data_IF_041250863166
#
_entry.id   IF_041250863166
#
_cell.length_a   1.000
_cell.length_b   1.000
_cell.length_c   1.000
_cell.angle_alpha   90.00
_cell.angle_beta   90.00
_cell.angle_gamma   90.00
#
_symmetry.space_group_name_H-M   'P 1'
#
loop_
_entity.id
_entity.type
_entity.pdbx_description
1 polymer ?
#
# COMPACT_ATOMS: atom_id res chain seq x y z
N UNK A 1 -23.03 17.38 -16.94
CA UNK A 1 -23.19 16.24 -16.37
C UNK A 1 -21.37 16.04 -15.95
N UNK A 2 -21.28 15.60 -15.07
CA UNK A 2 -19.44 15.09 -14.54
C UNK A 2 -19.45 13.82 -15.03
N UNK A 3 -18.34 14.21 -16.03
CA UNK A 3 -17.66 12.29 -16.24
C UNK A 3 -17.30 12.03 -15.37
N UNK A 4 -17.63 10.58 -14.65
CA UNK A 4 -16.91 9.87 -13.37
C UNK A 4 -16.02 9.24 -14.22
N UNK A 5 -14.64 9.63 -14.16
CA UNK A 5 -13.99 8.51 -14.81
C UNK A 5 -13.37 7.85 -13.54
N UNK A 6 -13.41 6.08 -13.83
CA UNK A 6 -13.16 5.75 -12.33
C UNK A 6 -11.69 5.20 -12.49
N UNK A 7 -10.96 5.80 -11.59
CA UNK A 7 -9.63 5.67 -11.77
C UNK A 7 -9.07 3.64 -12.27
N UNK A 8 -10.15 2.88 -11.77
CA UNK A 8 -9.54 1.76 -12.04
C UNK A 8 -9.41 0.96 -13.51
N UNK A 9 -10.26 2.21 -14.22
CA UNK A 9 -10.58 1.58 -16.17
C UNK A 9 -10.11 2.30 -16.87
N UNK A 10 -8.80 3.14 -16.02
CA UNK A 10 -7.79 3.81 -17.11
C UNK A 10 -6.87 3.13 -17.49
N UNK A 11 -7.10 3.22 -18.94
CA UNK A 11 -5.76 2.43 -19.60
C UNK A 11 -4.93 3.74 -20.16
N UNK A 12 -3.34 2.91 -20.61
CA UNK A 12 -2.67 3.95 -21.30
C UNK A 12 -2.64 3.93 -22.89
N UNK A 13 -2.45 4.62 -23.80
CA UNK A 13 -2.35 4.28 -25.34
C UNK A 13 -1.69 3.16 -25.53
N UNK A 14 -1.73 1.77 -24.74
CA UNK A 14 -1.23 0.46 -25.09
C UNK A 14 -1.76 -0.75 -24.42
N UNK A 15 -3.51 -0.01 -24.27
CA UNK A 15 -4.34 -0.70 -23.62
C UNK A 15 -3.93 -1.56 -22.16
N UNK A 16 -2.73 -0.74 -21.51
CA UNK A 16 -2.61 -0.73 -20.39
C UNK A 16 -3.00 -0.83 -19.46
N UNK A 17 -3.37 -1.20 -17.98
CA UNK A 17 -4.19 -0.72 -16.56
C UNK A 17 -3.30 0.09 -16.10
N UNK A 18 -3.21 1.49 -15.98
CA UNK A 18 -3.01 2.46 -15.50
C UNK A 18 -2.42 2.45 -13.86
N UNK A 19 -3.58 1.81 -13.33
CA UNK A 19 -3.42 1.15 -11.89
C UNK A 19 -4.09 -0.05 -11.51
N UNK A 20 -3.25 -0.96 -10.59
CA UNK A 20 -3.09 -2.16 -10.42
C UNK A 20 -3.92 -2.10 -8.71
N UNK A 21 -4.86 -3.09 -9.21
CA UNK A 21 -6.35 -2.86 -8.05
C UNK A 21 -5.76 -3.84 -6.65
N UNK A 22 -4.46 -4.68 -7.06
CA UNK A 22 -4.31 -5.62 -6.27
C UNK A 22 -2.68 -5.04 -5.70
N UNK A 23 -2.30 -4.47 -4.47
CA UNK A 23 -0.97 -4.59 -4.15
C UNK A 23 -0.60 -5.59 -3.25
N UNK A 24 0.48 -5.99 -3.26
CA UNK A 24 0.86 -6.86 -3.22
C UNK A 24 2.61 -6.25 -1.44
N UNK A 25 2.25 -5.84 -0.99
CA UNK A 25 3.75 -5.85 0.30
C UNK A 25 4.04 -6.84 1.42
N UNK A 26 5.07 -6.74 1.15
CA UNK A 26 6.01 -7.63 2.41
C UNK A 26 6.46 -6.49 3.63
N UNK A 27 6.26 -6.71 4.34
CA UNK A 27 6.40 -6.30 6.03
C UNK A 27 7.79 -6.76 7.02
N UNK A 28 8.34 -6.12 7.80
CA UNK A 28 8.83 -6.58 8.67
C UNK A 28 8.62 -5.29 9.95
N UNK A 29 8.14 -6.16 11.00
CA UNK A 29 8.15 -4.97 12.54
C UNK A 29 8.68 -6.02 13.68
N UNK A 30 8.87 -5.45 14.50
CA UNK A 30 9.49 -5.69 15.56
C UNK A 30 8.24 -4.65 17.01
N UNK A 31 7.48 -5.34 18.02
CA UNK A 31 7.23 -4.67 18.96
C UNK A 31 7.48 -5.17 20.11
N UNK A 32 6.91 -4.36 21.53
CA UNK A 32 7.42 -4.91 22.81
C UNK A 32 6.14 -5.05 23.44
N UNK A 33 5.81 -5.64 24.27
CA UNK A 33 4.21 -6.11 25.61
C UNK A 33 4.48 -5.86 26.59
N UNK A 34 4.08 -5.02 27.07
CA UNK A 34 3.99 -4.69 28.63
C UNK A 34 2.77 -5.16 29.37
N UNK A 35 2.34 -6.01 30.26
CA UNK A 35 0.87 -6.12 30.19
C UNK A 35 0.00 -6.29 29.20
N UNK A 36 -1.23 -5.82 29.56
CA UNK A 36 -2.03 -5.63 28.39
C UNK A 36 -1.81 -4.66 27.18
N UNK A 37 -1.02 -4.04 27.48
CA UNK A 37 -0.21 -2.98 26.06
C UNK A 37 0.91 -3.44 25.57
N UNK A 38 0.63 -3.32 24.04
CA UNK A 38 1.65 -3.61 23.18
C UNK A 38 1.70 -2.18 21.88
N UNK A 39 3.20 -1.90 21.87
CA UNK A 39 3.95 -1.03 20.56
C UNK A 39 4.46 -1.53 20.03
N UNK A 40 3.88 -1.49 18.40
CA UNK A 40 4.52 -2.17 17.48
C UNK A 40 5.33 -1.29 16.45
N UNK A 41 6.21 -1.03 15.63
CA UNK A 41 6.28 -0.43 14.92
C UNK A 41 6.73 -1.61 13.41
N UNK A 42 6.34 -0.94 12.05
CA UNK A 42 6.67 -1.82 11.41
C UNK A 42 6.94 -0.94 9.99
N UNK A 43 7.79 -1.83 9.23
CA UNK A 43 8.13 -1.38 7.66
C UNK A 43 7.15 -2.28 6.78
N UNK A 44 6.70 -1.96 5.86
CA UNK A 44 6.11 -2.29 4.67
C UNK A 44 6.71 -2.04 3.06
N UNK A 45 7.32 -3.33 2.62
CA UNK A 45 7.67 -2.56 1.07
C UNK A 45 6.49 -3.24 0.29
N UNK A 46 6.45 -2.14 -0.81
CA UNK A 46 5.38 -2.76 -1.68
C UNK A 46 6.61 -3.33 -2.92
N UNK A 47 6.04 -5.32 -3.00
CA UNK A 47 6.41 -5.98 -4.05
C UNK A 47 6.17 -5.76 -5.79
N UNK A 48 4.64 -4.95 -5.67
CA UNK A 48 4.18 -4.73 -6.83
C UNK A 48 4.29 -3.11 -6.99
N UNK A 49 4.37 -2.68 -8.69
CA UNK A 49 3.96 -1.44 -8.97
C UNK A 49 2.51 -0.99 -8.75
N UNK A 50 2.63 -0.52 -8.38
CA UNK A 50 0.82 0.24 -7.70
C UNK A 50 0.53 1.43 -9.05
N UNK A 51 1.06 1.90 -9.37
CA UNK A 51 1.28 3.07 -10.73
C UNK A 51 2.10 2.45 -12.14
N UNK A 52 1.51 1.78 -12.81
CA UNK A 52 2.26 1.81 -14.52
C UNK A 52 2.48 2.29 -15.56
N UNK A 53 2.31 4.09 -14.65
CA UNK A 53 2.92 5.12 -15.82
C UNK A 53 4.14 4.81 -16.35
N UNK A 54 3.74 4.98 -17.61
CA UNK A 54 5.59 4.91 -19.00
C UNK A 54 6.92 5.51 -17.94
N UNK A 55 6.64 6.67 -17.64
CA UNK A 55 7.90 7.62 -16.89
C UNK A 55 7.77 7.15 -15.30
N UNK A 56 7.27 6.62 -15.09
CA UNK A 56 7.58 6.27 -13.08
C UNK A 56 6.71 5.26 -12.33
N UNK A 57 7.83 4.29 -12.35
CA UNK A 57 7.22 3.45 -11.32
C UNK A 57 6.99 3.94 -9.56
N UNK A 58 5.80 3.93 -9.15
CA UNK A 58 5.24 4.22 -7.71
C UNK A 58 5.74 2.98 -6.95
N UNK A 59 6.42 2.59 -6.25
CA UNK A 59 6.03 1.44 -5.00
C UNK A 59 5.84 2.34 -3.51
N UNK A 60 4.64 1.25 -3.23
CA UNK A 60 4.03 1.82 -1.96
C UNK A 60 5.21 1.61 -0.85
N UNK A 61 5.24 2.44 -0.05
CA UNK A 61 6.07 2.21 1.26
C UNK A 61 5.83 2.49 2.56
N UNK A 62 5.34 1.90 3.58
CA UNK A 62 4.84 2.29 4.46
C UNK A 62 5.62 1.83 6.07
N UNK A 63 5.67 2.91 6.52
CA UNK A 63 5.96 2.82 8.28
C UNK A 63 5.33 3.09 9.36
N UNK A 64 4.66 2.08 9.65
CA UNK A 64 3.21 2.39 10.80
C UNK A 64 3.61 2.24 11.87
N UNK A 65 3.25 2.90 12.86
CA UNK A 65 3.27 2.74 14.63
C UNK A 65 1.98 2.28 14.94
N UNK A 66 1.62 1.35 15.88
CA UNK A 66 0.63 0.80 16.11
C UNK A 66 0.97 0.55 17.56
N UNK A 67 -0.53 0.36 18.57
CA UNK A 67 -0.37 0.71 20.06
C UNK A 67 -2.00 -0.06 19.81
N UNK A 68 -1.66 -1.16 20.72
CA UNK A 68 -2.96 -2.27 20.86
C UNK A 68 -3.23 -2.71 22.18
N UNK A 69 -4.05 -3.18 22.88
CA UNK A 69 -4.28 -3.43 24.00
C UNK A 69 -4.84 -5.05 23.77
N UNK A 70 -4.75 -6.03 24.51
CA UNK A 70 -4.93 -7.40 24.40
C UNK A 70 -5.38 -8.11 26.03
N UNK A 71 -6.80 -7.60 26.23
CA UNK A 71 -7.30 -8.47 27.50
C UNK A 71 -7.16 -9.79 28.13
#
# INVERSE_FOLDING_TARGET
MKNVTFIYSQEDTNNKKLYNPFDVQLGIGGGLKFNEVSVRISYDWGITDRDNAANAIWKNNDLKVSLAYTL
#
